data_IF_659642810264
#
_entry.id   IF_659642810264
#
_cell.length_a   1.000
_cell.length_b   1.000
_cell.length_c   1.000
_cell.angle_alpha   90.00
_cell.angle_beta   90.00
_cell.angle_gamma   90.00
#
_symmetry.space_group_name_H-M   'P 1'
#
loop_
_entity.id
_entity.type
_entity.pdbx_description
1 polymer ?
#
# COMPACT_ATOMS: atom_id res chain seq x y z
N UNK A 1 -18.30 19.01 30.24
CA UNK A 1 -17.13 19.41 29.21
C UNK A 1 -17.62 19.57 28.15
N UNK A 2 -16.23 21.07 28.17
CA UNK A 2 -17.18 22.24 26.79
C UNK A 2 -17.30 21.48 25.81
N UNK A 3 -17.54 22.20 24.33
CA UNK A 3 -18.08 21.65 23.08
C UNK A 3 -16.67 21.92 22.20
N UNK A 4 -15.87 23.05 22.89
CA UNK A 4 -14.70 23.12 22.22
C UNK A 4 -13.57 22.43 22.93
N UNK A 5 -13.74 21.90 24.13
CA UNK A 5 -12.77 20.64 24.20
C UNK A 5 -12.93 19.43 23.78
N UNK A 6 -14.54 19.16 23.10
CA UNK A 6 -14.60 18.25 22.41
C UNK A 6 -13.99 17.86 21.42
N UNK A 7 -14.48 19.04 20.66
CA UNK A 7 -13.83 18.82 19.43
C UNK A 7 -12.64 18.94 19.30
N UNK A 8 -11.63 19.75 19.78
CA UNK A 8 -10.37 19.47 19.74
C UNK A 8 -9.69 17.94 20.10
N UNK A 9 -10.81 17.18 20.78
CA UNK A 9 -10.08 15.69 21.02
C UNK A 9 -10.53 15.23 19.85
N UNK A 10 -11.81 15.32 19.09
CA UNK A 10 -12.07 14.92 18.24
C UNK A 10 -10.80 15.27 17.05
N UNK A 11 -10.80 16.28 16.87
CA UNK A 11 -9.72 16.18 15.58
C UNK A 11 -8.39 15.85 16.21
N UNK A 12 -7.50 16.04 17.53
CA UNK A 12 -6.72 15.00 17.93
C UNK A 12 -6.93 13.41 17.36
N UNK A 13 -8.02 13.15 17.60
CA UNK A 13 -8.77 11.68 17.29
C UNK A 13 -8.02 11.35 15.88
N UNK A 14 -9.04 12.06 14.75
CA UNK A 14 -8.61 11.95 13.65
C UNK A 14 -7.26 12.11 12.63
N UNK A 15 -6.46 13.07 13.41
CA UNK A 15 -5.25 13.28 13.08
C UNK A 15 -4.39 11.66 13.03
N UNK A 16 -4.84 11.24 14.86
CA UNK A 16 -3.87 9.92 14.67
C UNK A 16 -4.82 9.28 13.71
N UNK A 17 -6.07 9.58 13.40
CA UNK A 17 -6.57 8.07 12.55
C UNK A 17 -5.74 8.10 10.97
N UNK A 18 -5.92 9.56 10.49
CA UNK A 18 -5.10 9.74 8.95
C UNK A 18 -3.55 9.15 9.40
N UNK A 19 -2.83 9.05 9.98
CA UNK A 19 -1.31 9.09 10.33
C UNK A 19 -1.30 7.66 10.01
N UNK A 20 -2.32 6.44 10.87
CA UNK A 20 -2.35 5.14 11.02
C UNK A 20 -2.86 4.77 9.50
N UNK A 21 -4.08 5.57 8.97
CA UNK A 21 -4.51 5.19 7.64
C UNK A 21 -2.95 5.09 6.71
N UNK A 22 -2.36 6.13 6.10
CA UNK A 22 -1.52 6.71 5.80
C UNK A 22 -0.03 5.33 5.79
N UNK A 23 -0.10 5.03 6.93
CA UNK A 23 0.70 3.92 7.35
C UNK A 23 0.25 2.34 6.85
N UNK A 24 -0.82 2.18 6.73
CA UNK A 24 -1.85 0.98 5.98
C UNK A 24 -2.06 1.10 4.98
N UNK A 25 -1.55 2.16 4.15
CA UNK A 25 -2.07 2.17 2.64
C UNK A 25 -0.68 1.90 1.63
N UNK A 26 0.52 2.03 2.76
CA UNK A 26 1.63 1.51 1.65
C UNK A 26 1.87 -0.29 2.03
N UNK A 27 1.18 -0.44 2.40
CA UNK A 27 1.34 -2.24 2.95
C UNK A 27 0.34 -2.55 1.82
N UNK A 28 1.53 -4.03 0.69
CA UNK A 28 0.57 -4.43 -0.18
C UNK A 28 0.83 -6.49 0.39
N UNK A 29 -0.14 -7.24 -0.58
CA UNK A 29 0.06 -8.59 -0.49
C UNK A 29 -1.25 -8.92 0.01
N UNK A 30 -2.27 -8.09 0.15
CA UNK A 30 -3.54 -8.87 0.53
C UNK A 30 -4.75 -9.27 -0.51
N UNK A 31 -5.43 -10.40 -0.24
CA UNK A 31 -6.07 -10.99 -0.84
C UNK A 31 -7.17 -10.58 -1.66
N UNK A 32 -7.91 -9.58 -0.48
CA UNK A 32 -9.31 -9.25 -1.29
C UNK A 32 -9.28 -7.57 -1.17
N UNK A 33 -7.90 -7.03 -1.18
CA UNK A 33 -7.85 -5.80 -0.93
C UNK A 33 -6.80 -5.34 -1.60
N UNK A 34 -6.21 -3.94 -2.45
CA UNK A 34 -5.12 -3.13 -2.09
C UNK A 34 -5.71 -1.79 -1.92
N UNK A 35 -4.89 -0.93 -1.55
CA UNK A 35 -4.72 0.42 -1.06
C UNK A 35 -3.69 1.11 -1.92
N UNK A 36 -4.29 2.01 -2.59
CA UNK A 36 -3.34 3.61 -2.80
C UNK A 36 -3.56 4.89 -2.17
N UNK A 37 -2.56 5.13 -1.94
CA UNK A 37 -2.15 6.60 -1.30
C UNK A 37 -2.82 7.40 -2.34
N UNK A 38 -3.91 8.28 -2.29
CA UNK A 38 -4.65 9.73 -2.92
C UNK A 38 -4.09 11.12 -2.11
N UNK A 39 -3.75 11.25 -1.07
CA UNK A 39 -3.51 12.16 -0.67
C UNK A 39 -3.30 12.20 0.57
N UNK A 40 -3.45 13.59 1.38
CA UNK A 40 -3.00 13.23 3.30
C UNK A 40 -3.96 13.05 3.90
N UNK A 41 -5.30 12.72 3.71
CA UNK A 41 -6.65 12.53 3.80
C UNK A 41 -7.30 11.71 3.12
N UNK A 42 -6.61 11.30 2.26
CA UNK A 42 -7.42 10.06 0.95
C UNK A 42 -6.58 8.94 1.38
N UNK A 43 -7.27 8.09 0.60
CA UNK A 43 -6.93 6.13 -0.04
C UNK A 43 -7.79 6.06 -0.95
N UNK A 44 -7.27 5.37 -1.67
CA UNK A 44 -8.53 4.40 -2.42
C UNK A 44 -8.31 2.79 -2.13
N UNK A 45 -9.20 2.24 -2.12
CA UNK A 45 -9.34 1.27 -1.62
C UNK A 45 -10.23 -0.17 -2.56
N UNK A 46 -9.56 -0.70 -3.51
CA UNK A 46 -9.85 -1.60 -4.22
C UNK A 46 -10.46 -3.04 -3.38
N UNK A 47 -11.44 -3.36 -4.08
CA UNK A 47 -11.88 -4.95 -3.23
C UNK A 47 -12.38 -5.90 -3.93
N UNK A 48 -12.08 -6.95 -4.13
CA UNK A 48 -12.71 -7.83 -4.93
C UNK A 48 -13.67 -8.06 -4.47
N UNK A 49 -14.52 -9.14 -6.11
CA UNK A 49 -16.30 -8.70 -5.54
C UNK A 49 -16.39 -10.27 -5.28
N UNK A 50 -15.43 -10.89 -5.56
CA UNK A 50 -16.13 -12.78 -5.51
C UNK A 50 -14.90 -13.23 -4.95
N UNK A 51 -14.51 -14.15 -3.95
CA UNK A 51 -13.38 -14.90 -3.56
C UNK A 51 -12.90 -15.48 -4.97
N UNK A 52 -11.24 -15.35 -5.19
CA UNK A 52 -11.00 -16.25 -6.08
C UNK A 52 -10.51 -17.18 -5.04
N UNK A 53 -10.82 -18.36 -5.62
CA UNK A 53 -11.13 -19.95 -5.36
C UNK A 53 -9.75 -19.92 -5.66
N UNK A 54 -9.08 -20.70 -4.66
CA UNK A 54 -7.27 -20.62 -5.54
C UNK A 54 -7.12 -21.68 -6.67
N UNK A 55 -7.33 -21.08 -7.96
CA UNK A 55 -7.09 -21.89 -8.90
C UNK A 55 -5.82 -21.50 -9.37
N UNK A 56 -4.45 -22.05 -9.27
CA UNK A 56 -3.50 -21.89 -9.61
C UNK A 56 -3.46 -21.51 -11.24
N UNK A 57 -3.49 -20.30 -11.29
CA UNK A 57 -3.79 -19.76 -13.26
C UNK A 57 -3.12 -18.59 -13.25
N UNK A 58 -2.38 -18.38 -12.71
CA UNK A 58 -1.76 -16.83 -13.39
C UNK A 58 -0.51 -17.31 -13.70
N UNK A 59 -1.07 -17.98 -15.31
CA UNK A 59 -0.07 -18.62 -16.05
C UNK A 59 -0.47 -17.60 -17.62
N UNK A 60 0.58 -16.52 -17.74
CA UNK A 60 0.77 -16.03 -18.64
C UNK A 60 0.04 -16.56 -20.29
N UNK A 61 -0.90 -15.47 -20.66
CA UNK A 61 -1.86 -15.80 -21.75
C UNK A 61 -0.59 -16.47 -23.26
N UNK A 62 -1.08 -17.91 -23.80
CA UNK A 62 -0.28 -17.60 -24.66
C UNK A 62 -1.44 -19.46 -25.46
N UNK A 63 -2.04 -19.04 -26.00
CA UNK A 63 -2.81 -19.70 -27.27
C UNK A 63 -3.58 -21.21 -27.35
N UNK A 64 -4.42 -21.44 -27.97
CA UNK A 64 -5.07 -22.27 -28.69
C UNK A 64 -6.92 -22.82 -27.96
N UNK A 65 -7.95 -22.19 -28.56
CA UNK A 65 -9.39 -23.27 -28.42
C UNK A 65 -9.78 -24.10 -28.11
N UNK A 66 -9.96 -25.36 -27.16
CA UNK A 66 -10.36 -26.53 -27.16
C UNK A 66 -11.58 -26.36 -26.69
N UNK A 67 -12.74 -26.99 -27.21
CA UNK A 67 -14.39 -27.19 -27.21
C UNK A 67 -14.13 -28.44 -26.55
N UNK A 68 -15.36 -28.68 -25.31
CA UNK A 68 -14.94 -29.58 -24.40
C UNK A 68 -15.48 -29.82 -22.95
N UNK A 69 -16.83 -30.24 -22.73
CA UNK A 69 -17.73 -30.58 -21.66
C UNK A 69 -16.85 -30.88 -20.62
N UNK A 70 -17.20 -30.75 -19.06
CA UNK A 70 -17.60 -31.48 -17.91
C UNK A 70 -18.23 -30.70 -16.89
N UNK A 71 -19.33 -30.46 -16.57
CA UNK A 71 -19.86 -30.05 -15.24
C UNK A 71 -19.66 -31.29 -14.43
N UNK A 72 -19.10 -31.05 -13.64
CA UNK A 72 -18.36 -31.45 -11.99
C UNK A 72 -19.37 -31.26 -11.20
N UNK A 73 -20.43 -31.61 -10.47
CA UNK A 73 -21.10 -30.91 -9.32
C UNK A 73 -20.22 -31.33 -7.87
N UNK A 74 -19.98 -31.03 -7.07
CA UNK A 74 -19.28 -31.11 -5.78
C UNK A 74 -20.22 -29.54 -5.01
N UNK A 75 -21.49 -30.08 -4.64
CA UNK A 75 -22.08 -29.63 -3.44
C UNK A 75 -21.69 -30.00 -1.85
N UNK A 76 -21.66 -29.36 -1.18
CA UNK A 76 -22.30 -29.99 0.58
C UNK A 76 -20.71 -30.49 1.06
N UNK A 77 -20.00 -29.77 1.86
CA UNK A 77 -20.26 -29.84 3.63
C UNK A 77 -19.04 -28.88 3.93
N UNK A 78 -19.02 -27.56 3.96
CA UNK A 78 -19.05 -26.79 5.25
C UNK A 78 -19.84 -25.63 5.66
N UNK A 79 -20.65 -25.92 6.13
CA UNK A 79 -21.47 -25.25 7.22
C UNK A 79 -21.23 -25.48 8.69
N UNK A 80 -20.07 -24.41 8.46
CA UNK A 80 -20.08 -23.08 10.22
C UNK A 80 -19.61 -22.36 9.72
N UNK A 81 -20.55 -21.19 10.46
CA UNK A 81 -20.12 -19.64 11.05
C UNK A 81 -20.06 -18.96 10.38
N UNK A 82 -20.48 -18.30 8.47
CA UNK A 82 -20.51 -16.65 8.46
C UNK A 82 -21.68 -16.18 7.90
N UNK A 83 -22.03 -15.20 8.57
CA UNK A 83 -23.31 -14.30 8.08
C UNK A 83 -23.04 -13.85 6.94
N UNK A 84 -23.73 -14.61 5.70
CA UNK A 84 -23.55 -14.75 4.76
C UNK A 84 -24.02 -13.32 3.57
N UNK A 85 -23.56 -12.77 2.75
CA UNK A 85 -23.85 -11.77 1.79
C UNK A 85 -24.60 -12.03 0.69
N UNK A 86 -25.56 -12.76 0.52
CA UNK A 86 -26.39 -13.66 -0.01
C UNK A 86 -27.75 -12.97 -0.52
N UNK A 87 -27.90 -12.00 -2.03
CA UNK A 87 -26.95 -12.12 -3.16
C UNK A 87 -27.12 -10.29 -3.12
N UNK A 88 -26.14 -9.65 -2.76
CA UNK A 88 -26.06 -7.59 -3.17
C UNK A 88 -27.06 -7.34 -4.46
N UNK A 89 -28.09 -6.46 -4.00
CA UNK A 89 -27.97 -5.01 -3.50
C UNK A 89 -28.78 -4.89 -2.10
N UNK A 90 -28.23 -3.85 -1.49
CA UNK A 90 -28.83 -3.69 -0.26
C UNK A 90 -29.45 -2.56 0.11
N UNK A 91 -30.68 -2.00 0.58
CA UNK A 91 -31.06 -0.89 0.72
C UNK A 91 -30.70 0.06 1.19
N UNK A 92 -31.04 1.02 -0.21
CA UNK A 92 -30.04 2.53 0.57
C UNK A 92 -30.68 2.65 2.20
N UNK A 93 -31.84 3.25 2.71
CA UNK A 93 -31.69 3.19 3.80
C UNK A 93 -30.72 2.59 4.90
N UNK A 94 -29.99 1.42 4.64
CA UNK A 94 -29.35 1.03 5.54
C UNK A 94 -28.16 0.93 5.03
N UNK A 95 -27.26 1.15 3.96
CA UNK A 95 -26.22 1.87 3.72
C UNK A 95 -25.92 3.24 3.18
N UNK A 96 -26.61 3.49 2.86
CA UNK A 96 -25.97 5.11 2.91
C UNK A 96 -26.78 6.31 4.15
N UNK A 97 -25.96 7.71 4.48
CA UNK A 97 -26.71 8.23 5.32
C UNK A 97 -28.15 9.09 5.07
N UNK A 98 -28.56 9.29 5.80
CA UNK A 98 -29.96 10.15 5.64
C UNK A 98 -29.80 11.53 5.01
N UNK A 99 -30.78 11.86 4.41
CA UNK A 99 -30.73 12.92 4.12
C UNK A 99 -30.05 14.42 4.66
N UNK A 100 -30.98 14.30 6.07
CA UNK A 100 -30.59 15.57 6.56
C UNK A 100 -29.25 14.68 7.56
N UNK A 101 -28.75 13.83 8.02
CA UNK A 101 -27.02 14.03 8.04
C UNK A 101 -26.34 14.75 7.05
N UNK A 102 -26.53 14.29 5.49
CA UNK A 102 -26.20 14.65 4.25
C UNK A 102 -26.12 16.80 4.50
N UNK A 103 -27.43 17.05 4.69
CA UNK A 103 -27.44 18.31 4.80
C UNK A 103 -26.65 19.03 5.89
N UNK A 104 -25.91 18.50 7.02
CA UNK A 104 -25.33 18.67 8.37
C UNK A 104 -23.49 18.66 7.72
N UNK A 105 -23.34 17.61 6.99
CA UNK A 105 -22.08 17.42 6.00
C UNK A 105 -22.18 18.69 4.75
N UNK A 106 -22.84 18.73 4.21
CA UNK A 106 -22.83 19.26 2.74
C UNK A 106 -22.86 20.79 2.79
N UNK A 107 -22.66 21.69 3.75
CA UNK A 107 -22.53 23.28 3.79
C UNK A 107 -23.71 23.72 3.37
N UNK A 108 -25.08 23.28 3.44
CA UNK A 108 -26.11 23.64 2.76
C UNK A 108 -26.87 24.82 3.25
N UNK A 109 -26.51 24.99 4.79
CA UNK A 109 -26.80 25.88 6.03
C UNK A 109 -26.54 27.00 5.58
N UNK A 110 -25.47 27.49 5.54
CA UNK A 110 -25.12 28.93 6.07
C UNK A 110 -23.92 29.42 4.97
N UNK A 111 -24.51 29.84 4.12
CA UNK A 111 -23.35 31.12 2.97
C UNK A 111 -22.51 29.97 2.14
N UNK A 112 -22.99 29.44 1.08
CA UNK A 112 -23.13 29.50 -0.30
C UNK A 112 -21.35 29.47 -0.87
N UNK A 113 -20.56 28.68 -0.54
CA UNK A 113 -19.19 28.50 -0.63
C UNK A 113 -18.44 27.02 0.21
N UNK A 114 -19.75 25.81 -0.84
CA UNK A 114 -18.74 24.12 0.10
C UNK A 114 -19.16 23.45 -1.03
N UNK A 115 -18.33 23.64 -2.20
CA UNK A 115 -18.56 22.67 -2.90
C UNK A 115 -18.09 21.08 -2.07
N UNK A 116 -19.00 20.56 -2.37
CA UNK A 116 -18.30 18.78 -1.78
C UNK A 116 -16.77 18.85 -2.41
N UNK A 117 -16.05 17.97 -1.52
CA UNK A 117 -14.64 17.38 -1.53
C UNK A 117 -15.16 16.69 -3.05
N UNK A 118 -13.98 17.74 -3.99
CA UNK A 118 -14.44 17.07 -6.03
C UNK A 118 -14.14 15.91 -5.66
N UNK A 119 -15.77 15.45 -5.74
CA UNK A 119 -15.41 13.59 -6.00
C UNK A 119 -14.62 13.25 -6.89
N UNK A 120 -13.60 12.24 -6.89
CA UNK A 120 -12.72 11.67 -7.84
C UNK A 120 -13.39 11.45 -9.41
N UNK A 121 -13.52 12.08 -10.42
CA UNK A 121 -13.53 11.43 -11.81
C UNK A 121 -13.81 9.87 -11.75
N UNK A 122 -14.36 9.42 -12.41
CA UNK A 122 -14.39 7.97 -12.85
C UNK A 122 -13.69 7.26 -13.43
N UNK A 123 -12.79 8.10 -14.20
CA UNK A 123 -12.31 8.31 -15.12
C UNK A 123 -10.55 8.28 -14.89
N UNK A 124 -10.28 8.41 -13.26
CA UNK A 124 -9.03 8.08 -12.79
C UNK A 124 -8.69 6.77 -12.38
N UNK A 125 -9.36 6.03 -12.95
CA UNK A 125 -9.37 4.17 -12.70
C UNK A 125 -9.79 3.39 -13.39
N UNK A 126 -8.21 2.71 -14.28
CA UNK A 126 -9.49 1.21 -14.93
C UNK A 126 -10.42 0.64 -14.11
N UNK A 127 -11.84 0.79 -14.50
CA UNK A 127 -12.70 -0.05 -13.78
C UNK A 127 -12.56 -1.58 -14.15
N UNK A 128 -11.84 -2.33 -13.31
CA UNK A 128 -11.92 -4.02 -13.53
C UNK A 128 -13.47 -3.62 -12.53
N UNK A 129 -13.84 -5.00 -13.76
CA UNK A 129 -15.44 -5.55 -13.41
C UNK A 129 -15.21 -6.55 -12.26
N UNK A 130 -14.04 -7.04 -11.85
CA UNK A 130 -13.97 -7.69 -10.82
C UNK A 130 -13.74 -6.92 -9.42
N UNK A 131 -13.48 -5.96 -9.01
CA UNK A 131 -13.27 -5.40 -7.94
C UNK A 131 -14.32 -4.07 -8.54
N UNK A 132 -14.57 -3.98 -6.84
CA UNK A 132 -15.16 -2.68 -6.16
C UNK A 132 -14.61 -1.18 -5.74
N UNK A 133 -14.24 -0.26 -6.21
CA UNK A 133 -13.77 1.03 -5.50
C UNK A 133 -14.03 1.95 -4.97
N UNK A 134 -13.42 2.07 -4.06
CA UNK A 134 -14.05 3.05 -2.64
C UNK A 134 -12.79 4.16 -2.32
N UNK A 135 -13.56 4.97 -1.82
CA UNK A 135 -12.66 6.59 -1.41
C UNK A 135 -12.82 6.43 0.09
N UNK A 136 -11.43 5.93 0.72
CA UNK A 136 -11.52 6.66 2.40
C UNK A 136 -11.12 7.53 2.69
N UNK A 137 -11.88 7.94 3.34
CA UNK A 137 -11.22 9.76 3.47
C UNK A 137 -11.83 10.30 5.03
N UNK A 138 -10.46 11.09 5.62
CA UNK A 138 -10.73 11.69 6.88
C UNK A 138 -10.90 13.13 6.90
N UNK A 139 -11.47 14.06 6.07
CA UNK A 139 -11.53 15.26 6.10
C UNK A 139 -11.51 16.02 7.49
N UNK A 140 -10.60 17.15 7.56
CA UNK A 140 -11.05 18.21 8.90
C UNK A 140 -12.61 18.38 9.08
N UNK A 141 -13.38 18.94 7.86
CA UNK A 141 -14.50 19.36 8.48
C UNK A 141 -15.43 18.82 8.60
N UNK A 142 -15.29 17.41 8.34
CA UNK A 142 -16.25 16.28 9.34
C UNK A 142 -15.82 15.45 10.60
N UNK A 143 -13.93 15.89 11.10
CA UNK A 143 -13.91 15.32 11.81
C UNK A 143 -13.72 13.67 12.25
N UNK A 144 -14.79 12.93 11.16
CA UNK A 144 -14.81 11.76 11.36
C UNK A 144 -14.67 11.17 9.46
N UNK A 145 -13.85 10.01 9.82
CA UNK A 145 -13.59 8.77 8.31
C UNK A 145 -14.90 8.78 8.09
N UNK A 146 -15.03 8.83 6.79
CA UNK A 146 -16.12 8.32 6.04
C UNK A 146 -15.70 7.45 4.75
N UNK A 147 -16.56 6.33 4.15
CA UNK A 147 -15.86 5.73 3.25
C UNK A 147 -17.36 6.00 1.97
N UNK A 148 -16.68 6.42 0.31
CA UNK A 148 -17.93 6.08 -0.28
C UNK A 148 -17.60 4.99 -1.38
N UNK A 149 -18.63 4.72 -2.10
CA UNK A 149 -18.38 3.86 -3.40
C UNK A 149 -18.21 4.64 -4.63
N UNK A 150 -16.79 4.34 -5.23
CA UNK A 150 -16.55 4.59 -6.52
C UNK A 150 -16.86 3.79 -7.20
N UNK A 151 -17.41 2.87 -7.73
CA UNK A 151 -17.67 2.13 -9.05
C UNK A 151 -18.76 1.16 -8.36
N UNK A 152 -19.38 0.06 -9.37
CA UNK A 152 -20.00 -0.99 -9.10
C UNK A 152 -21.04 -0.52 -7.89
N UNK A 153 -21.95 0.25 -7.70
CA UNK A 153 -22.47 1.02 -7.17
C UNK A 153 -23.88 0.24 -6.50
N UNK A 154 -24.22 -0.02 -8.30
CA UNK A 154 -25.68 -1.02 -8.60
C UNK A 154 -25.20 -2.41 -7.83
N UNK A 155 -24.15 -2.64 -7.68
CA UNK A 155 -23.74 -3.95 -7.25
C UNK A 155 -23.80 -3.80 -5.60
N UNK A 156 -23.77 -2.97 -4.91
CA UNK A 156 -23.83 -2.74 -3.15
C UNK A 156 -25.51 -2.14 -2.74
N UNK A 157 -25.71 -1.05 -3.45
CA UNK A 157 -26.53 -0.39 -3.09
C UNK A 157 -27.75 -0.57 -4.25
N UNK A 158 -29.55 -0.77 -3.94
CA UNK A 158 -30.63 -0.55 -4.72
C UNK A 158 -30.91 1.12 -4.27
N UNK A 159 -30.25 1.98 -5.69
CA UNK A 159 -30.73 3.69 -5.74
C UNK A 159 -32.49 3.30 -6.05
N UNK A 160 -32.85 4.16 -5.31
CA UNK A 160 -34.47 4.89 -5.99
C UNK A 160 -33.99 6.33 -6.48
N UNK A 161 -34.71 6.30 -7.60
CA UNK A 161 -34.61 8.18 -7.84
C UNK A 161 -33.42 8.97 -8.42
N UNK A 162 -33.45 9.73 -8.30
CA UNK A 162 -32.42 10.84 -9.03
C UNK A 162 -30.31 10.04 -8.45
N UNK A 163 -30.07 9.13 -9.29
CA UNK A 163 -28.78 8.08 -8.80
C UNK A 163 -27.65 8.85 -8.83
N UNK A 164 -27.98 9.97 -9.50
CA UNK A 164 -26.54 10.79 -9.57
C UNK A 164 -25.79 11.34 -8.66
N UNK A 165 -26.81 12.24 -7.60
CA UNK A 165 -26.71 12.29 -6.22
C UNK A 165 -26.57 11.55 -4.81
N UNK A 166 -27.20 9.88 -5.60
CA UNK A 166 -27.07 9.15 -4.11
C UNK A 166 -25.53 8.41 -4.39
N UNK A 167 -25.26 8.71 -5.41
CA UNK A 167 -23.99 7.70 -5.52
C UNK A 167 -22.82 8.20 -4.86
N UNK A 168 -23.10 9.90 -4.51
CA UNK A 168 -21.77 10.91 -3.90
C UNK A 168 -22.11 10.48 -2.10
N UNK A 169 -23.11 9.76 -1.64
CA UNK A 169 -23.19 9.63 -0.52
C UNK A 169 -22.32 8.67 0.38
N UNK A 170 -21.92 8.84 1.31
CA UNK A 170 -20.48 7.69 1.96
C UNK A 170 -21.71 6.96 2.62
N UNK A 171 -21.02 6.16 3.29
CA UNK A 171 -21.77 4.35 3.28
C UNK A 171 -21.70 4.76 4.80
N UNK A 172 -22.51 4.33 5.51
CA UNK A 172 -23.10 4.48 6.76
C UNK A 172 -22.65 3.02 7.12
N UNK A 173 -20.98 2.92 7.85
CA UNK A 173 -20.63 1.58 8.10
C UNK A 173 -20.82 1.66 9.62
N UNK A 174 -20.92 0.64 10.56
CA UNK A 174 -20.86 0.34 12.09
C UNK A 174 -19.53 1.39 12.85
N UNK A 175 -18.52 1.14 11.80
CA UNK A 175 -17.39 1.79 12.63
C UNK A 175 -17.39 3.07 12.48
N UNK A 176 -17.90 3.49 11.33
CA UNK A 176 -18.31 5.34 11.26
C UNK A 176 -19.03 5.69 12.70
N UNK A 177 -20.25 4.95 12.20
CA UNK A 177 -20.95 5.60 13.36
C UNK A 177 -20.86 5.72 14.82
N UNK A 178 -19.86 4.42 15.01
CA UNK A 178 -19.23 4.36 16.53
C UNK A 178 -18.10 5.62 16.84
N UNK A 179 -17.91 6.50 16.07
CA UNK A 179 -16.51 7.37 16.00
C UNK A 179 -16.40 7.84 17.17
N UNK A 180 -17.49 8.69 17.56
CA UNK A 180 -18.10 9.20 18.72
C UNK A 180 -17.81 8.46 20.24
N UNK A 181 -17.86 7.41 20.19
CA UNK A 181 -17.98 6.51 21.47
C UNK A 181 -17.05 5.92 21.38
N UNK A 182 -16.47 5.11 20.71
CA UNK A 182 -14.67 4.47 20.56
C UNK A 182 -14.10 4.62 19.65
N UNK A 183 -12.70 3.86 19.84
CA UNK A 183 -11.65 3.89 19.18
C UNK A 183 -12.05 3.32 18.06
N UNK A 184 -11.92 3.65 16.72
CA UNK A 184 -11.77 3.59 15.48
C UNK A 184 -10.71 3.34 14.58
N UNK A 185 -10.36 2.60 14.71
CA UNK A 185 -9.33 2.37 13.33
C UNK A 185 -9.55 1.99 11.79
N UNK A 186 -8.03 2.61 11.16
CA UNK A 186 -8.56 1.99 9.48
C UNK A 186 -9.08 0.93 9.37
N UNK A 187 -8.73 -0.01 10.06
CA UNK A 187 -8.46 -2.06 9.73
C UNK A 187 -9.92 -2.09 10.16
N UNK A 188 -10.81 -1.03 11.34
CA UNK A 188 -12.32 -1.41 11.24
C UNK A 188 -12.90 -1.19 10.28
N UNK A 189 -12.38 -0.46 9.45
CA UNK A 189 -13.32 0.16 8.14
C UNK A 189 -13.20 -1.28 6.85
N UNK A 190 -11.90 -1.05 6.84
CA UNK A 190 -11.40 -1.83 5.94
C UNK A 190 -12.29 -3.27 5.65
N UNK A 191 -12.23 -3.71 6.90
CA UNK A 191 -12.63 -5.31 7.30
C UNK A 191 -14.24 -5.38 7.22
N UNK A 192 -15.01 -4.15 7.66
CA UNK A 192 -16.38 -3.43 7.30
C UNK A 192 -16.51 -3.63 5.70
N UNK A 193 -15.68 -2.95 5.17
CA UNK A 193 -16.07 -2.48 3.30
C UNK A 193 -15.54 -4.01 2.81
N UNK A 194 -14.32 -5.16 3.50
CA UNK A 194 -14.36 -5.91 2.77
C UNK A 194 -15.59 -7.19 3.22
N UNK A 195 -15.48 -7.66 4.28
CA UNK A 195 -16.70 -8.15 4.30
C UNK A 195 -18.27 -7.78 3.69
N UNK A 196 -18.59 -6.41 3.12
CA UNK A 196 -19.94 -5.90 2.73
C UNK A 196 -19.82 -6.10 1.39
N UNK A 197 -18.60 -6.03 0.79
CA UNK A 197 -17.81 -6.18 -1.20
C UNK A 197 -18.29 -7.61 -1.37
N UNK A 198 -17.30 -8.42 -0.68
CA UNK A 198 -16.66 -9.79 -1.33
C UNK A 198 -17.93 -10.51 -0.78
N UNK A 199 -18.04 -11.67 -1.89
CA UNK A 199 -19.04 -12.71 -1.79
C UNK A 199 -18.80 -13.80 -2.34
N UNK A 200 -18.80 -14.83 -1.21
CA UNK A 200 -18.91 -14.76 0.20
C UNK A 200 -18.15 -13.93 0.80
N UNK A 201 -18.63 -13.56 1.87
CA UNK A 201 -18.11 -12.83 2.89
C UNK A 201 -16.57 -13.23 3.48
N UNK A 202 -15.35 -13.00 3.12
CA UNK A 202 -14.72 -13.60 4.16
C UNK A 202 -14.43 -13.84 5.52
N UNK A 203 -13.93 -14.85 6.22
CA UNK A 203 -13.78 -15.05 7.33
C UNK A 203 -12.55 -14.21 8.23
N UNK A 204 -11.45 -14.54 7.31
CA UNK A 204 -10.40 -13.29 7.62
C UNK A 204 -10.22 -12.70 6.61
N UNK A 205 -10.68 -10.72 6.56
CA UNK A 205 -10.80 -9.80 5.53
C UNK A 205 -9.13 -9.54 5.26
N UNK A 206 -8.16 -9.91 5.88
CA UNK A 206 -6.90 -9.50 6.39
C UNK A 206 -5.86 -10.61 5.38
N UNK A 207 -7.01 -11.69 4.98
CA UNK A 207 -6.14 -12.87 4.23
C UNK A 207 -4.54 -12.62 3.34
N UNK A 208 -3.81 -13.04 3.52
CA UNK A 208 -2.34 -12.83 2.95
C UNK A 208 -1.92 -13.72 1.99
N UNK A 209 -1.79 -12.96 0.31
CA UNK A 209 -1.39 -13.69 -0.20
C UNK A 209 0.16 -14.09 -0.19
N UNK A 210 0.31 -15.10 -0.14
CA UNK A 210 1.93 -15.44 0.11
C UNK A 210 2.25 -15.61 -0.94
N UNK A 211 2.04 -15.79 -2.32
CA UNK A 211 2.22 -15.82 -3.53
C UNK A 211 3.25 -14.64 -3.88
N UNK A 212 2.46 -13.72 -3.75
CA UNK A 212 2.53 -12.14 -4.01
C UNK A 212 4.27 -11.61 -3.03
N UNK A 213 4.04 -12.06 -2.13
CA UNK A 213 5.53 -12.05 -1.34
C UNK A 213 6.75 -12.52 -1.88
N UNK A 214 6.21 -13.70 -2.60
CA UNK A 214 6.76 -15.05 -3.27
C UNK A 214 7.75 -14.70 -4.61
N UNK A 215 7.22 -13.78 -4.84
CA UNK A 215 7.19 -13.16 -6.22
C UNK A 215 8.51 -12.08 -5.82
N UNK A 216 8.57 -11.04 -5.02
CA UNK A 216 9.30 -10.24 -5.07
C UNK A 216 10.76 -10.73 -5.02
N UNK A 217 11.62 -9.35 -5.59
CA UNK A 217 12.97 -9.17 -5.18
C UNK A 217 12.87 -9.30 -3.84
N UNK A 218 14.50 -10.11 -3.37
CA UNK A 218 14.65 -10.44 -2.06
C UNK A 218 14.43 -8.99 -1.01
N UNK A 219 15.28 -8.18 -1.64
CA UNK A 219 15.19 -7.31 -0.91
C UNK A 219 14.00 -6.58 -0.80
N UNK A 220 12.86 -6.30 -1.44
CA UNK A 220 11.39 -5.66 -1.27
C UNK A 220 10.76 -6.83 -0.23
N UNK A 221 11.27 -8.35 -0.40
CA UNK A 221 10.65 -9.37 0.37
C UNK A 221 10.69 -9.12 1.69
N UNK A 222 11.94 -8.72 2.23
CA UNK A 222 12.20 -8.48 3.35
C UNK A 222 11.89 -7.49 3.95
N UNK A 223 11.59 -6.47 2.85
CA UNK A 223 10.45 -4.91 3.84
C UNK A 223 9.32 -4.89 3.72
N UNK A 224 8.92 -5.95 2.72
CA UNK A 224 7.21 -5.81 2.32
C UNK A 224 6.80 -6.69 3.56
N UNK A 225 7.86 -7.78 3.77
CA UNK A 225 7.19 -8.89 4.51
C UNK A 225 7.22 -8.12 6.43
N UNK A 226 8.34 -7.73 6.87
CA UNK A 226 8.42 -6.59 7.89
C UNK A 226 7.45 -5.62 8.24
N UNK A 227 6.94 -4.86 6.89
CA UNK A 227 5.78 -4.05 7.37
C UNK A 227 4.78 -4.79 7.28
N UNK A 228 4.13 -5.92 6.91
CA UNK A 228 3.27 -7.05 6.73
C UNK A 228 2.71 -7.57 8.44
N UNK A 229 4.34 -7.86 9.01
CA UNK A 229 3.89 -8.00 10.38
C UNK A 229 3.96 -7.72 11.31
N UNK A 230 4.19 -6.06 11.36
CA UNK A 230 4.08 -4.91 11.66
C UNK A 230 2.40 -4.60 11.73
N UNK A 231 2.19 -4.58 10.50
CA UNK A 231 0.65 -4.08 10.47
C UNK A 231 -0.19 -5.16 11.11
N UNK A 232 -0.38 -6.59 11.02
CA UNK A 232 -0.84 -7.66 11.15
C UNK A 232 -0.98 -7.69 12.96
N UNK A 233 0.22 -7.14 13.84
CA UNK A 233 0.31 -7.05 15.10
C UNK A 233 -0.40 -5.74 15.34
N UNK A 234 -0.48 -4.77 14.86
CA UNK A 234 -1.28 -3.41 15.35
C UNK A 234 -2.60 -3.83 14.77
N UNK A 235 -3.08 -4.77 14.10
CA UNK A 235 -4.43 -5.31 14.01
C UNK A 235 -5.17 -5.69 15.01
N UNK A 236 -4.11 -7.34 15.10
CA UNK A 236 -4.29 -7.84 16.90
C UNK A 236 -4.35 -7.35 18.03
N UNK A 237 -3.82 -6.23 18.25
CA UNK A 237 -3.51 -5.43 19.37
C UNK A 237 -4.80 -4.71 19.44
N UNK A 238 -5.55 -4.01 18.53
CA UNK A 238 -6.36 -3.23 17.76
C UNK A 238 -7.91 -3.44 17.97
N UNK A 239 -7.73 -5.05 17.78
CA UNK A 239 -9.48 -5.89 17.51
C UNK A 239 -9.31 -6.61 18.93
N UNK A 240 -11.02 -6.24 19.07
CA UNK A 240 -11.25 -6.87 20.37
C UNK A 240 -11.25 -8.64 20.05
N UNK A 241 -11.02 -9.37 21.38
CA UNK A 241 -11.12 -10.90 20.87
C UNK A 241 -12.44 -11.20 20.55
N UNK A 242 -13.54 -10.65 20.49
CA UNK A 242 -14.54 -10.99 20.47
C UNK A 242 -14.80 -10.77 18.65
N UNK A 243 -13.77 -10.31 18.19
CA UNK A 243 -14.21 -10.32 16.38
C UNK A 243 -13.73 -11.81 15.80
N UNK A 244 -14.64 -12.48 15.45
CA UNK A 244 -13.89 -13.64 14.67
C UNK A 244 -12.69 -13.90 13.94
N UNK A 245 -12.20 -12.93 13.11
CA UNK A 245 -10.99 -12.71 12.25
C UNK A 245 -9.99 -13.02 13.28
N UNK A 246 -10.00 -12.43 14.37
CA UNK A 246 -8.50 -12.26 15.21
C UNK A 246 -7.82 -13.32 15.24
N UNK A 247 -8.55 -14.45 15.69
CA UNK A 247 -7.83 -15.88 15.23
C UNK A 247 -6.91 -16.59 13.86
N UNK A 248 -7.34 -15.97 12.87
CA UNK A 248 -7.48 -16.43 11.60
C UNK A 248 -5.83 -15.36 10.97
N UNK A 249 -6.19 -13.93 11.91
CA UNK A 249 -5.13 -12.96 11.53
C UNK A 249 -3.53 -13.21 12.68
N UNK A 250 -3.97 -13.91 13.59
CA UNK A 250 -2.92 -14.37 14.29
C UNK A 250 -1.88 -15.72 13.76
N UNK A 251 -2.57 -16.64 13.14
CA UNK A 251 -2.13 -17.67 12.58
C UNK A 251 -1.45 -16.84 11.05
N UNK A 252 -2.15 -16.40 10.75
CA UNK A 252 -1.28 -15.68 9.32
C UNK A 252 -0.20 -14.52 9.57
N UNK A 253 0.02 -13.89 10.68
CA UNK A 253 0.82 -13.48 11.47
C UNK A 253 2.13 -14.49 11.69
N UNK A 254 2.04 -15.36 12.44
CA UNK A 254 2.82 -16.02 12.46
C UNK A 254 3.75 -17.10 10.89
N UNK A 255 2.64 -17.18 10.30
CA UNK A 255 3.22 -17.36 8.75
C UNK A 255 4.02 -16.74 8.33
N UNK A 256 3.55 -14.97 8.40
CA UNK A 256 4.41 -13.96 7.30
C UNK A 256 5.32 -13.63 8.00
N UNK A 257 5.44 -13.94 9.37
CA UNK A 257 6.81 -13.87 10.05
C UNK A 257 7.39 -15.09 9.58
N UNK A 258 7.06 -16.47 9.93
CA UNK A 258 8.37 -16.75 9.10
C UNK A 258 8.76 -17.29 8.12
N UNK A 259 7.78 -16.68 7.16
CA UNK A 259 8.60 -16.47 5.69
C UNK A 259 9.59 -15.05 5.62
N UNK A 260 9.33 -14.19 6.78
CA UNK A 260 10.11 -12.56 6.83
C UNK A 260 11.42 -13.29 7.40
N UNK A 261 11.73 -14.15 8.54
CA UNK A 261 12.85 -14.45 8.94
C UNK A 261 13.68 -15.31 7.31
N UNK A 262 13.20 -15.73 6.91
CA UNK A 262 13.35 -17.13 5.58
C UNK A 262 14.33 -15.96 5.06
N UNK A 263 12.83 -15.22 4.43
CA UNK A 263 13.92 -13.76 3.72
C UNK A 263 14.94 -13.21 4.09
N UNK A 264 15.02 -12.83 5.29
CA UNK A 264 16.04 -12.29 5.86
C UNK A 264 17.41 -13.12 5.86
N UNK A 265 17.35 -14.38 6.72
CA UNK A 265 18.10 -15.35 6.33
C UNK A 265 18.99 -15.50 4.80
N UNK A 266 18.12 -15.48 4.19
CA UNK A 266 18.78 -15.38 2.86
C UNK A 266 19.43 -14.33 1.93
N UNK A 267 18.95 -13.20 2.32
CA UNK A 267 19.14 -11.88 2.19
C UNK A 267 20.91 -11.79 2.92
N UNK A 268 21.10 -12.26 4.36
CA UNK A 268 21.99 -12.02 4.91
C UNK A 268 23.35 -13.20 4.27
N UNK A 269 22.90 -14.27 3.61
CA UNK A 269 23.85 -15.34 2.89
C UNK A 269 24.59 -14.59 1.73
N UNK A 270 23.55 -13.70 1.21
CA UNK A 270 24.17 -13.06 -0.03
C UNK A 270 24.39 -12.02 0.03
N UNK A 271 24.95 -11.58 1.25
CA UNK A 271 25.94 -10.72 1.16
C UNK A 271 25.43 -9.36 1.74
N UNK A 272 24.16 -9.55 2.00
CA UNK A 272 23.42 -7.98 2.49
C UNK A 272 22.48 -7.00 1.73
N UNK A 273 22.15 -6.08 2.00
CA UNK A 273 21.05 -4.82 1.08
C UNK A 273 23.05 -4.79 0.20
N UNK A 274 22.58 -4.23 -1.06
CA UNK A 274 23.79 -3.84 -2.26
C UNK A 274 23.85 -2.42 -1.27
N UNK A 275 23.14 -1.44 -1.27
CA UNK A 275 23.02 -0.28 -0.82
C UNK A 275 23.86 0.10 0.53
N UNK A 276 24.56 -1.15 1.49
CA UNK A 276 24.94 -0.44 2.65
C UNK A 276 26.59 -1.03 1.33
N UNK A 277 26.42 -1.84 1.02
CA UNK A 277 27.86 -1.21 -0.12
C UNK A 277 28.14 -0.43 -0.55
N UNK A 278 27.34 0.04 -1.54
CA UNK A 278 27.27 1.32 -2.61
C UNK A 278 27.91 2.76 -1.28
N UNK A 279 27.15 2.85 -0.63
CA UNK A 279 27.52 4.03 0.61
C UNK A 279 28.88 3.12 1.39
N UNK A 280 29.30 2.73 1.61
CA UNK A 280 30.86 1.93 2.45
C UNK A 280 32.00 2.58 1.38
N UNK A 281 31.43 2.22 0.08
CA UNK A 281 32.41 2.09 -1.37
C UNK A 281 32.45 3.75 -1.87
N UNK A 282 31.41 4.85 -1.45
CA UNK A 282 31.58 6.19 -1.85
C UNK A 282 32.39 6.66 -0.58
N UNK A 283 32.24 6.37 0.87
CA UNK A 283 32.80 6.68 1.76
C UNK A 283 34.68 6.58 1.97
N UNK A 284 34.87 5.63 1.39
CA UNK A 284 36.16 4.94 0.89
C UNK A 284 36.82 5.76 -0.43
N UNK A 285 36.24 5.96 -1.53
CA UNK A 285 36.56 7.02 -2.43
C UNK A 285 36.52 8.63 -1.85
N UNK A 286 36.22 9.30 -1.14
CA UNK A 286 36.10 10.21 -0.22
C UNK A 286 37.60 10.72 0.51
N UNK A 287 37.33 9.23 1.33
CA UNK A 287 38.89 9.59 1.87
C UNK A 287 40.02 8.99 1.17
N UNK A 288 40.21 7.96 0.04
CA UNK A 288 41.15 8.04 -0.51
C UNK A 288 41.19 9.58 -1.49
N UNK A 289 40.37 10.30 -1.86
CA UNK A 289 40.52 11.18 -2.61
C UNK A 289 41.46 12.53 -1.44
N UNK A 290 41.07 12.55 -0.42
CA UNK A 290 41.71 13.23 0.64
C UNK A 290 42.70 12.74 1.09
N UNK A 291 43.02 11.43 1.13
CA UNK A 291 44.87 11.05 1.15
C UNK A 291 45.56 11.52 0.26
N UNK A 292 45.36 11.13 -0.78
CA UNK A 292 46.19 11.70 -2.36
C UNK A 292 46.77 13.33 -2.29
N UNK A 293 46.02 14.08 -1.75
CA UNK A 293 46.19 15.86 -1.50
C UNK A 293 47.12 15.80 -0.74
N UNK A 294 46.98 14.96 0.57
CA UNK A 294 47.78 15.32 1.56
C UNK A 294 49.55 14.99 1.13
N UNK A 295 49.51 13.63 0.35
CA UNK A 295 50.87 13.23 -0.15
C UNK A 295 50.94 13.89 -1.39
N UNK A 296 50.68 14.98 -1.97
CA UNK A 296 51.46 15.37 -3.38
C UNK A 296 51.77 16.79 -2.66
N UNK A 297 51.01 17.35 -1.30
CA UNK A 297 52.10 18.58 -1.24
C UNK A 297 53.21 18.63 -0.29
N UNK A 298 53.48 17.01 0.11
CA UNK A 298 54.67 16.67 1.05
C UNK A 298 55.65 16.60 -0.06
N UNK A 299 55.82 16.61 -1.08
CA UNK A 299 56.76 16.23 -2.43
C UNK A 299 56.91 17.48 -2.82
N UNK A 300 56.69 18.46 -3.01
CA UNK A 300 57.07 20.25 -3.16
C UNK A 300 57.80 20.65 -2.24
N UNK A 301 58.20 20.38 -1.39
CA UNK A 301 58.88 21.13 -0.26
C UNK A 301 60.30 20.73 -0.29
N UNK A 302 61.01 19.86 -0.68
CA UNK A 302 62.41 19.23 -0.97
C UNK A 302 62.88 19.29 -2.30
N UNK A 303 63.12 20.71 -3.03
CA UNK A 303 63.92 20.67 -4.08
C UNK A 303 64.05 22.31 -4.54
N UNK A 304 65.52 22.75 -3.20
CA UNK A 304 66.10 24.04 -3.59
C UNK A 304 67.45 23.80 -4.22
N UNK A 305 67.40 24.75 -5.78
CA UNK A 305 68.48 24.67 -6.11
C UNK A 305 69.49 24.11 -6.74
N UNK A 306 69.49 24.32 -8.19
CA UNK A 306 71.09 24.44 -9.05
C UNK A 306 70.48 24.83 -10.03
N UNK A 307 71.24 25.94 -11.07
CA UNK A 307 70.61 26.30 -11.93
C UNK A 307 71.16 25.42 -14.01
N UNK A 308 70.74 26.03 -14.87
CA UNK A 308 71.00 25.57 -15.64
C UNK A 308 71.92 25.80 -16.30
N UNK A 309 72.48 25.03 -17.59
CA UNK A 309 73.13 25.01 -18.41
C UNK A 309 72.73 24.40 -19.97
N UNK A 310 72.51 25.26 -20.70
CA UNK A 310 72.17 25.44 -22.08
C UNK A 310 73.03 25.02 -22.74
N UNK A 311 72.43 23.74 -23.98
CA UNK A 311 73.02 23.75 -25.44
C UNK A 311 72.18 22.69 -25.80
N UNK A 312 71.47 22.99 -27.27
CA UNK A 312 70.54 22.21 -27.86
C UNK A 312 71.34 22.49 -29.44
N UNK A 313 71.92 21.59 -29.96
CA UNK A 313 72.48 21.36 -31.35
C UNK A 313 71.89 20.41 -32.29
N UNK A 314 71.83 20.38 -32.86
CA UNK A 314 71.01 19.78 -34.08
C UNK A 314 71.28 19.05 -35.04
N UNK A 315 70.78 18.36 -36.36
CA UNK A 315 71.53 17.26 -36.86
C UNK A 315 72.20 16.46 -37.68
N UNK A 316 72.46 15.88 -37.71
CA UNK A 316 72.67 14.89 -38.94
C UNK A 316 72.84 13.37 -39.27
N UNK A 317 72.12 12.94 -40.28
CA UNK A 317 72.26 11.83 -40.45
C UNK A 317 73.22 11.30 -40.90
N UNK A 318 73.97 9.40 -41.32
CA UNK A 318 75.04 9.30 -41.35
C UNK A 318 75.48 7.67 -41.77
N UNK A 319 75.18 7.18 -43.13
CA UNK A 319 74.90 5.93 -43.32
C UNK A 319 75.92 5.12 -43.36
N UNK A 320 75.89 4.00 -43.30
CA UNK A 320 77.11 2.89 -44.02
C UNK A 320 77.55 1.73 -43.28
N UNK A 321 77.02 0.57 -43.81
CA UNK A 321 78.08 -0.99 -43.84
C UNK A 321 78.74 -1.30 -43.04
N UNK A 322 78.79 -2.36 -43.20
CA UNK A 322 79.06 -3.73 -43.71
C UNK A 322 79.65 -5.02 -43.09
N UNK A 323 78.96 -6.20 -43.47
CA UNK A 323 79.88 -7.48 -42.61
C UNK A 323 79.53 -7.97 -41.33
N UNK A 324 79.57 -9.14 -40.86
CA UNK A 324 79.94 -10.32 -41.45
C UNK A 324 78.92 -11.36 -41.49
N UNK A 325 78.64 -12.21 -41.90
CA UNK A 325 77.96 -13.85 -41.52
C UNK A 325 76.52 -14.07 -41.65
#
# INVERSE_FOLDING_TARGET
>A
MDEATQESVMKKKLQSFLSEMLKMATVKGFRYFVMYIRGKEEIVLSVVNEQQVPSNTFCIDNSVPNKGRRKSRVDILSASESFSSTNLPYDQRSLLLSQRSQMVLSTHGVSGVGLPPASPSEAEFNVDESSTLFLVAGYARYICPYVWVRSNHERLVKLTGDCQREKDNPLRLKSTLKWKDRDVYIWDLVAEVVKLCTYPAPTNPFAIDFDYFSQLPLPERVLSTAAMVQFLQKILIGTPEEKQYAGQVFEELQLITKHHYQALKELIKQGGLPIVYQQQQQQQISRDSQGRQLTTQRSRSTSYNAPQSVSNTGPSYGYGTASMF
#
